data_IF_222226782510
#
_entry.id   IF_222226782510
#
_cell.length_a   1.000
_cell.length_b   1.000
_cell.length_c   1.000
_cell.angle_alpha   90.00
_cell.angle_beta   90.00
_cell.angle_gamma   90.00
#
_symmetry.space_group_name_H-M   'P 1'
#
loop_
_entity.id
_entity.type
_entity.pdbx_description
1 polymer ?
#
# COMPACT_ATOMS: atom_id res chain seq x y z
N UNK A 1 -51.15 5.41 27.52
CA UNK A 1 -50.17 5.18 27.68
C UNK A 1 -49.01 4.01 27.35
N UNK A 2 -50.09 3.15 26.53
CA UNK A 2 -49.13 1.97 25.85
C UNK A 2 -48.94 2.19 24.80
N UNK A 3 -49.43 3.59 23.72
CA UNK A 3 -49.04 3.60 22.48
C UNK A 3 -47.77 4.65 22.65
N UNK A 4 -47.05 5.57 23.67
CA UNK A 4 -46.15 6.52 23.66
C UNK A 4 -45.08 5.47 24.10
N UNK A 5 -45.05 4.50 24.68
CA UNK A 5 -44.11 3.47 25.06
C UNK A 5 -43.12 3.14 23.88
N UNK A 6 -44.55 2.34 22.52
CA UNK A 6 -43.94 2.34 21.56
C UNK A 6 -43.07 2.84 20.66
N UNK A 7 -43.40 4.16 20.61
CA UNK A 7 -42.64 5.08 19.91
C UNK A 7 -41.40 5.36 20.25
N UNK A 8 -41.62 5.40 21.88
CA UNK A 8 -40.39 6.09 22.54
C UNK A 8 -39.27 4.35 22.46
N UNK A 9 -39.45 3.65 22.58
CA UNK A 9 -38.84 2.11 22.39
C UNK A 9 -38.06 1.85 20.69
N UNK A 10 -38.91 2.32 19.78
CA UNK A 10 -38.54 2.43 18.32
C UNK A 10 -37.78 4.06 17.99
N UNK A 11 -37.78 5.05 18.61
CA UNK A 11 -37.08 6.05 18.92
C UNK A 11 -35.39 6.02 19.24
N UNK A 12 -35.24 5.24 20.40
CA UNK A 12 -33.99 4.39 20.95
C UNK A 12 -33.57 3.49 20.16
N UNK A 13 -34.03 2.66 19.76
CA UNK A 13 -33.33 1.23 18.57
C UNK A 13 -32.88 2.06 17.55
N UNK A 14 -33.27 3.17 17.26
CA UNK A 14 -33.07 3.77 15.47
C UNK A 14 -31.37 4.87 16.02
N UNK A 15 -31.42 5.31 17.33
CA UNK A 15 -30.24 6.09 17.98
C UNK A 15 -29.08 4.86 18.33
N UNK A 16 -29.35 3.75 18.68
CA UNK A 16 -28.63 2.93 18.78
C UNK A 16 -27.79 2.15 17.36
N UNK A 17 -28.70 2.03 16.51
CA UNK A 17 -28.01 1.77 15.44
C UNK A 17 -27.33 2.71 14.20
N UNK A 18 -27.46 4.03 14.82
CA UNK A 18 -26.90 5.09 14.24
C UNK A 18 -25.91 5.37 14.96
N UNK A 19 -25.15 4.97 16.27
CA UNK A 19 -23.82 4.85 16.65
C UNK A 19 -23.14 4.04 16.27
N UNK A 20 -23.54 3.05 15.65
CA UNK A 20 -22.49 1.66 15.21
C UNK A 20 -21.48 2.19 14.03
N UNK A 21 -21.70 3.24 13.19
CA UNK A 21 -21.20 3.78 12.17
C UNK A 21 -20.10 5.27 12.49
N UNK A 22 -19.39 5.43 13.75
CA UNK A 22 -18.59 5.81 13.79
C UNK A 22 -17.44 5.21 13.12
N UNK A 23 -17.29 5.57 11.61
CA UNK A 23 -15.96 4.82 11.14
C UNK A 23 -14.79 5.77 12.11
N UNK A 24 -14.29 5.13 12.78
CA UNK A 24 -13.22 5.36 13.63
C UNK A 24 -12.01 5.83 11.99
N UNK A 25 -11.96 7.42 11.86
CA UNK A 25 -11.23 7.83 11.14
C UNK A 25 -9.83 7.83 12.65
N UNK A 26 -9.09 6.26 12.37
CA UNK A 26 -7.87 6.58 12.98
C UNK A 26 -7.44 8.03 12.74
N UNK A 27 -6.93 9.07 12.72
CA UNK A 27 -6.15 9.82 12.88
C UNK A 27 -4.96 9.26 12.99
N UNK A 28 -4.04 9.64 11.24
CA UNK A 28 -2.40 8.98 11.55
C UNK A 28 -1.76 9.83 12.74
N UNK A 29 -1.89 9.48 13.67
CA UNK A 29 -0.44 10.07 14.58
C UNK A 29 0.67 10.09 14.45
N UNK A 30 1.23 11.17 13.71
CA UNK A 30 2.81 10.59 13.26
C UNK A 30 3.15 10.41 12.30
N UNK A 31 2.77 10.81 10.81
CA UNK A 31 3.64 10.68 9.42
C UNK A 31 3.68 9.45 8.78
N UNK A 32 1.81 8.83 9.00
CA UNK A 32 2.17 7.68 7.87
C UNK A 32 1.62 8.15 6.63
N UNK A 33 2.84 7.79 5.96
CA UNK A 33 2.34 8.40 4.65
C UNK A 33 2.57 7.03 3.88
N UNK A 34 1.13 6.47 2.72
CA UNK A 34 1.54 6.10 1.49
C UNK A 34 1.21 7.05 0.26
N UNK A 35 2.52 7.06 -0.12
CA UNK A 35 2.88 7.98 -1.14
C UNK A 35 2.60 7.12 -2.70
N UNK A 36 1.40 7.31 -3.68
CA UNK A 36 0.89 7.06 -4.52
C UNK A 36 1.34 7.47 -5.89
N UNK A 37 1.73 8.89 -5.72
CA UNK A 37 2.23 9.71 -6.51
C UNK A 37 3.00 8.58 -7.66
N UNK A 38 4.09 8.31 -7.44
CA UNK A 38 4.72 7.48 -8.74
C UNK A 38 3.96 5.80 -9.24
N UNK A 39 2.80 5.66 -9.03
CA UNK A 39 2.17 4.58 -9.29
C UNK A 39 2.01 4.33 -10.51
N UNK A 40 2.03 5.31 -11.52
CA UNK A 40 2.54 5.58 -13.21
C UNK A 40 3.49 5.06 -13.58
N UNK A 41 4.70 4.90 -12.70
CA UNK A 41 6.15 4.27 -13.11
C UNK A 41 6.00 3.09 -12.37
N UNK A 42 4.80 2.26 -11.71
CA UNK A 42 4.84 1.02 -11.44
C UNK A 42 5.27 0.83 -10.09
N UNK A 43 5.41 1.87 -9.18
CA UNK A 43 5.59 1.58 -7.60
C UNK A 43 5.08 2.63 -6.54
N UNK A 44 5.17 2.44 -5.50
CA UNK A 44 4.58 3.63 -4.65
C UNK A 44 5.60 3.30 -3.21
N UNK A 45 5.58 4.19 -2.30
CA UNK A 45 6.48 4.60 -1.02
C UNK A 45 5.74 4.66 -0.27
N UNK A 46 6.65 3.96 1.22
CA UNK A 46 5.46 3.89 2.37
C UNK A 46 6.58 3.79 3.47
N UNK A 47 6.19 5.27 3.88
CA UNK A 47 7.33 6.00 5.56
C UNK A 47 5.95 5.44 6.76
N UNK A 48 6.57 4.92 7.71
CA UNK A 48 6.38 5.01 8.66
C UNK A 48 7.16 4.25 10.15
N UNK A 49 6.91 4.86 11.13
CA UNK A 49 7.89 4.84 12.36
C UNK A 49 7.34 4.44 13.05
N UNK A 50 7.45 2.89 13.73
CA UNK A 50 7.09 2.24 14.88
C UNK A 50 8.44 1.62 15.76
N UNK A 51 8.24 1.15 16.92
CA UNK A 51 8.78 0.07 17.57
C UNK A 51 8.28 -1.13 17.16
N UNK A 52 7.31 -1.58 16.80
CA UNK A 52 6.85 -3.46 16.11
C UNK A 52 7.20 -3.28 14.70
N UNK A 53 7.22 -4.76 14.45
CA UNK A 53 7.44 -5.34 12.76
C UNK A 53 6.36 -4.63 12.01
N UNK A 54 6.80 -4.28 10.76
CA UNK A 54 5.93 -3.54 10.12
C UNK A 54 5.95 -4.75 8.52
N UNK A 55 4.53 -4.58 8.01
CA UNK A 55 4.64 -5.67 6.79
C UNK A 55 3.74 -4.32 5.96
N UNK A 56 3.80 -4.41 4.43
CA UNK A 56 3.16 -3.61 3.39
C UNK A 56 2.20 -4.40 2.64
N UNK A 57 0.87 -4.59 2.71
CA UNK A 57 -0.03 -5.61 1.75
C UNK A 57 -0.19 -4.87 0.84
N UNK A 58 -0.25 -5.92 -0.60
CA UNK A 58 -0.49 -5.06 -1.89
C UNK A 58 -1.60 -6.10 -2.39
N UNK A 59 -2.69 -5.61 -2.39
CA UNK A 59 -3.50 -6.45 -3.23
C UNK A 59 -4.13 -5.57 -4.73
N UNK A 60 -4.57 -6.57 -5.68
CA UNK A 60 -4.83 -6.03 -7.36
C UNK A 60 -5.78 -6.24 -7.30
N UNK A 61 -6.95 -5.49 -7.46
CA UNK A 61 -8.15 -5.96 -7.44
C UNK A 61 -8.85 -6.30 -6.54
N UNK A 62 -9.47 -8.01 -6.43
CA UNK A 62 -9.59 -8.94 -5.35
C UNK A 62 -8.92 -9.62 -5.61
N UNK A 63 -7.84 -10.00 -5.94
CA UNK A 63 -6.87 -10.88 -5.85
C UNK A 63 -6.03 -10.84 -4.31
N UNK A 64 -5.13 -12.11 -4.10
CA UNK A 64 -5.15 -12.54 -3.11
C UNK A 64 -3.52 -11.25 -2.55
N UNK A 65 -3.92 -10.94 -1.25
CA UNK A 65 -3.14 -9.75 -0.69
C UNK A 65 -1.46 -10.64 -0.47
N UNK A 66 -0.75 -9.75 -1.10
CA UNK A 66 1.15 -9.85 -0.90
C UNK A 66 1.36 -9.20 -0.05
N UNK A 67 2.15 -9.51 0.65
CA UNK A 67 2.99 -9.45 2.30
C UNK A 67 4.05 -8.83 2.03
N UNK A 68 4.74 -7.53 2.08
CA UNK A 68 6.41 -7.38 1.77
C UNK A 68 6.79 -6.89 3.37
N UNK A 69 8.17 -7.11 3.70
CA UNK A 69 8.31 -6.42 5.21
C UNK A 69 8.72 -5.05 4.89
N UNK A 70 8.47 -4.09 5.81
CA UNK A 70 8.44 -2.83 5.59
C UNK A 70 9.42 -2.25 6.73
N UNK A 71 10.68 -1.67 6.75
CA UNK A 71 11.83 -1.06 7.44
C UNK A 71 10.84 0.29 7.86
N UNK A 72 11.11 0.36 9.45
CA UNK A 72 10.74 1.67 10.56
C UNK A 72 11.59 2.54 9.90
N UNK A 73 10.88 3.87 10.11
CA UNK A 73 11.52 5.09 10.00
C UNK A 73 12.56 5.67 8.55
N UNK A 74 12.29 4.82 7.36
CA UNK A 74 12.77 5.07 6.23
C UNK A 74 11.81 4.53 5.44
N UNK A 75 11.93 5.48 4.40
CA UNK A 75 11.13 5.20 3.10
C UNK A 75 11.14 4.15 2.16
N UNK A 76 10.31 3.20 2.13
CA UNK A 76 10.48 1.83 1.59
C UNK A 76 9.61 1.69 0.20
N UNK A 77 10.63 1.59 -0.85
CA UNK A 77 9.71 1.17 -1.91
C UNK A 77 9.30 -0.28 -2.26
N UNK A 78 7.87 -0.50 -3.05
CA UNK A 78 7.51 -1.27 -3.43
C UNK A 78 6.65 -1.23 -4.77
N UNK A 79 7.15 -2.42 -5.43
CA UNK A 79 6.85 -2.14 -6.93
C UNK A 79 5.13 -3.08 -7.43
N UNK A 80 4.84 -2.33 -8.47
CA UNK A 80 3.44 -3.03 -8.67
C UNK A 80 3.81 -3.55 -9.80
N UNK A 81 3.29 -5.00 -9.99
CA UNK A 81 3.86 -5.85 -10.44
C UNK A 81 2.86 -6.59 -11.24
N UNK A 82 1.55 -6.34 -11.24
CA UNK A 82 0.47 -6.61 -12.09
C UNK A 82 0.02 -5.62 -13.08
N UNK A 83 0.45 -5.20 -13.51
CA UNK A 83 0.35 -3.67 -14.40
C UNK A 83 -0.82 -2.68 -14.17
N UNK A 84 -1.44 -2.30 -15.39
CA UNK A 84 -2.57 -1.45 -15.01
C UNK A 84 -3.46 -2.22 -14.15
N UNK A 85 -4.73 -1.22 -13.29
CA UNK A 85 -5.58 -1.73 -12.42
C UNK A 85 -5.46 -1.25 -11.11
N UNK A 86 -6.63 -1.46 -10.19
CA UNK A 86 -6.61 -0.62 -9.07
C UNK A 86 -5.81 -1.66 -8.31
N UNK A 87 -5.53 -1.29 -7.38
CA UNK A 87 -4.32 -1.85 -5.79
C UNK A 87 -5.05 -0.96 -4.89
N UNK A 88 -5.16 -1.92 -3.25
CA UNK A 88 -5.35 -1.20 -2.10
C UNK A 88 -4.00 -1.35 -1.90
N UNK A 89 -3.37 -0.73 -1.16
CA UNK A 89 -1.93 -1.03 -0.40
C UNK A 89 -2.37 -0.32 1.13
N UNK A 90 -1.89 -1.42 1.74
CA UNK A 90 -2.21 -1.51 3.09
C UNK A 90 -1.11 -1.68 4.50
N UNK A 91 -1.00 -0.87 5.47
CA UNK A 91 0.61 -0.76 6.03
C UNK A 91 -0.51 -1.40 7.48
N UNK A 92 0.56 -2.33 7.91
CA UNK A 92 0.39 -3.43 8.93
C UNK A 92 1.44 -3.20 10.00
N UNK A 93 0.85 -3.40 11.16
CA UNK A 93 1.94 -3.55 12.33
C UNK A 93 1.36 -4.48 12.99
N UNK A 94 2.58 -5.27 14.03
CA UNK A 94 2.39 -6.32 14.64
C UNK A 94 1.78 -6.09 15.67
N UNK A 95 0.89 -7.31 16.20
CA UNK A 95 0.45 -6.97 17.38
C UNK A 95 1.37 -7.73 18.69
N UNK A 96 1.20 -9.48 17.76
CA UNK A 96 2.04 -10.35 18.59
C UNK A 96 1.88 -11.79 17.51
N UNK A 97 3.19 -11.97 17.88
CA UNK A 97 3.51 -13.31 17.14
C UNK A 97 3.54 -12.94 15.48
N UNK A 98 2.32 -14.04 14.65
CA UNK A 98 1.83 -13.98 13.19
C UNK A 98 0.74 -12.64 13.14
N UNK A 99 0.35 -12.05 14.24
CA UNK A 99 -0.73 -11.36 14.21
C UNK A 99 -0.53 -9.67 13.59
N UNK A 100 -1.24 -9.15 12.74
CA UNK A 100 -0.90 -8.08 12.33
C UNK A 100 -2.24 -6.93 12.39
N UNK A 101 -2.25 -6.09 12.88
CA UNK A 101 -3.26 -5.00 12.47
C UNK A 101 -3.09 -3.69 11.11
N UNK A 102 -4.05 -3.52 10.77
CA UNK A 102 -4.08 -2.38 9.40
C UNK A 102 -3.77 -1.37 10.08
N UNK A 103 -2.71 -0.27 9.88
CA UNK A 103 -2.74 1.18 10.43
C UNK A 103 -3.18 2.08 9.55
N UNK A 104 -3.25 1.56 8.41
CA UNK A 104 -3.91 2.82 6.94
C UNK A 104 -4.10 1.58 6.26
N UNK A 105 -4.57 2.28 5.02
CA UNK A 105 -4.51 1.85 4.20
C UNK A 105 -5.00 2.49 2.59
N UNK A 106 -4.45 2.87 0.98
CA UNK A 106 -4.93 3.72 0.48
C UNK A 106 -5.04 2.68 -0.88
N UNK A 107 -6.04 2.97 -1.76
CA UNK A 107 -6.27 2.62 -3.10
C UNK A 107 -5.56 3.58 -3.63
N UNK A 108 -5.35 2.76 -4.64
CA UNK A 108 -4.72 3.48 -6.01
C UNK A 108 -5.32 2.76 -7.37
N UNK A 109 -5.30 3.86 -8.75
CA UNK A 109 -5.81 3.49 -9.89
C UNK A 109 -4.27 3.45 -10.80
N UNK A 110 -3.87 2.96 -10.80
CA UNK A 110 -2.29 2.55 -11.75
C UNK A 110 -2.68 2.56 -13.07
N UNK A 111 -2.06 3.24 -13.57
CA UNK A 111 -2.09 3.30 -14.96
C UNK A 111 -0.45 3.50 -15.78
N UNK A 112 -0.09 2.46 -15.87
CA UNK A 112 2.23 2.10 -15.93
C UNK A 112 1.93 2.75 -16.81
N UNK A 113 3.00 3.93 -17.04
CA UNK A 113 3.37 4.24 -18.43
C UNK A 113 4.14 3.75 -19.19
N UNK A 114 5.11 2.11 -18.48
CA UNK A 114 5.74 0.80 -19.52
C UNK A 114 5.69 0.07 -18.50
N UNK A 115 5.15 -0.78 -19.35
CA UNK A 115 4.90 -1.94 -18.70
C UNK A 115 6.20 -2.84 -17.68
N UNK A 116 7.75 -2.44 -18.43
CA UNK A 116 8.86 -2.73 -17.43
C UNK A 116 9.36 -2.19 -16.76
N UNK A 117 8.73 -0.78 -16.06
CA UNK A 117 8.87 0.29 -14.85
C UNK A 117 8.78 -0.39 -14.09
N UNK A 118 7.96 -1.20 -13.67
CA UNK A 118 7.87 -1.92 -11.90
C UNK A 118 8.77 -3.01 -11.62
N UNK A 119 9.77 -3.52 -12.81
CA UNK A 119 10.96 -4.17 -12.74
C UNK A 119 12.39 -3.61 -12.95
N UNK A 120 12.35 -2.40 -13.36
CA UNK A 120 13.71 -1.88 -13.68
C UNK A 120 13.52 -0.60 -12.26
N UNK A 121 13.20 -0.98 -11.39
CA UNK A 121 13.66 0.57 -10.10
C UNK A 121 14.22 -0.73 -8.79
N UNK A 122 15.20 0.13 -8.22
CA UNK A 122 15.51 -0.61 -7.00
C UNK A 122 13.85 -0.80 -5.73
N UNK A 123 14.09 -1.78 -5.44
CA UNK A 123 12.82 -2.05 -4.19
C UNK A 123 13.43 -1.84 -2.85
N UNK A 124 12.40 -2.22 -1.80
CA UNK A 124 12.86 -2.63 -0.48
C UNK A 124 13.59 -3.82 -0.52
N UNK A 125 12.86 -4.57 -1.37
CA UNK A 125 13.54 -6.02 -1.19
C UNK A 125 14.53 -6.72 -2.22
N UNK A 126 15.07 -5.95 -3.09
CA UNK A 126 15.88 -6.15 -4.12
C UNK A 126 16.69 -4.39 -4.51
N UNK A 127 17.92 -4.33 -4.02
CA UNK A 127 18.55 -3.53 -4.34
C UNK A 127 19.37 -3.51 -5.27
N UNK A 128 19.64 -2.15 -6.16
CA UNK A 128 20.85 -2.21 -7.10
C UNK A 128 20.99 -0.35 -7.34
N UNK A 129 22.38 -0.26 -8.26
CA UNK A 129 22.58 0.79 -8.46
C UNK A 129 23.50 1.03 -9.47
N UNK A 130 23.64 1.89 -10.46
CA UNK A 130 24.13 2.39 -11.43
C UNK A 130 25.96 1.86 -11.54
N UNK A 131 25.86 1.42 -10.16
CA UNK A 131 27.83 1.17 -10.14
C UNK A 131 28.03 -0.38 -10.25
N UNK A 132 27.10 -1.05 -9.91
CA UNK A 132 26.68 -3.08 -10.25
C UNK A 132 27.23 -3.16 -11.32
N UNK A 133 28.21 -4.03 -11.52
CA UNK A 133 28.35 -4.73 -12.37
C UNK A 133 27.35 -5.24 -13.53
N UNK A 134 26.45 -5.68 -12.62
CA UNK A 134 25.43 -6.25 -13.87
C UNK A 134 24.93 -4.73 -14.54
N UNK A 135 24.26 -3.62 -13.84
CA UNK A 135 23.82 -2.70 -14.72
C UNK A 135 24.72 -2.48 -15.79
N UNK A 136 25.85 -1.93 -15.02
CA UNK A 136 27.29 -1.64 -15.95
C UNK A 136 27.56 -2.54 -17.49
N UNK A 137 27.22 -3.64 -17.38
CA UNK A 137 26.75 -4.93 -17.92
C UNK A 137 25.70 -4.46 -19.26
N UNK A 138 24.67 -4.72 -18.19
CA UNK A 138 23.45 -4.03 -19.13
C UNK A 138 23.65 -2.98 -19.81
N UNK A 139 24.27 -1.02 -20.13
CA UNK A 139 24.14 -0.31 -19.78
C UNK A 139 25.70 -0.39 -21.14
N UNK A 140 26.52 -1.25 -21.26
CA UNK A 140 27.23 -1.57 -22.24
C UNK A 140 27.06 -2.39 -23.33
N UNK A 141 26.02 -3.45 -22.81
CA UNK A 141 25.30 -4.00 -23.72
C UNK A 141 23.89 -3.70 -24.50
N UNK A 142 23.60 -2.41 -23.71
CA UNK A 142 22.17 -1.69 -24.66
C UNK A 142 22.79 -0.10 -25.19
N UNK A 143 24.00 0.44 -25.08
CA UNK A 143 24.87 1.15 -26.00
C UNK A 143 24.27 1.67 -26.75
N UNK A 144 24.04 0.85 -27.79
CA UNK A 144 23.94 1.19 -28.99
C UNK A 144 22.58 1.07 -29.88
N UNK A 145 21.25 0.28 -28.92
CA UNK A 145 19.67 0.30 -28.83
C UNK A 145 19.38 1.44 -29.14
N UNK A 146 18.00 1.40 -30.40
CA UNK A 146 17.75 2.77 -30.50
C UNK A 146 16.00 2.78 -30.15
N UNK A 147 15.88 1.32 -29.55
CA UNK A 147 14.63 0.94 -29.21
C UNK A 147 13.94 0.44 -28.34
N UNK A 148 13.59 0.16 -26.96
CA UNK A 148 13.42 -0.66 -26.09
C UNK A 148 12.83 -2.42 -26.45
N UNK A 149 13.49 -2.45 -27.71
CA UNK A 149 12.96 -3.74 -28.35
C UNK A 149 14.50 -4.47 -28.90
N UNK A 150 15.84 -3.53 -28.97
CA UNK A 150 16.74 -3.86 -30.02
C UNK A 150 17.66 -4.47 -28.51
#
# INVERSE_FOLDING_TARGET
MKRLFRHACAMLAVLIVMSMFTVVNASAANGTTIDTTNAKYGFVTVNYTSNAKLKVGIQYGSEKTSYKNCPSGKDAVFSLEQGDGTYTISLCENISGTTYRIVTSKRVNAKIENAYAPYLIATTDVQFTSGDDVCKKAAELCKDAKTDMD
#
